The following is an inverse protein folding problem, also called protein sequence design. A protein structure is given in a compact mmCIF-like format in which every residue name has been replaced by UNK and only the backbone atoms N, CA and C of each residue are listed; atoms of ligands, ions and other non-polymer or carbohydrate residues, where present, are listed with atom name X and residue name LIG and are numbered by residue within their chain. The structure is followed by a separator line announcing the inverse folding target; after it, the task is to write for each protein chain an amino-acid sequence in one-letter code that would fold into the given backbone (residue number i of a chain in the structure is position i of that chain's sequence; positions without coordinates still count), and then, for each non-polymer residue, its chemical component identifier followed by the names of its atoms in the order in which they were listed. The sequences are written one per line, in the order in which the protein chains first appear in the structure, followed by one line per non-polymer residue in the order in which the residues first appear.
data_IF_839913603804
#
_entry.id   IF_839913603804
#
_cell.length_a   1.000
_cell.length_b   1.000
_cell.length_c   1.000
_cell.angle_alpha   90.00
_cell.angle_beta   90.00
_cell.angle_gamma   90.00
#
_symmetry.space_group_name_H-M   'P 1'
#
loop_
_entity.id
_entity.type
_entity.pdbx_description
1 polymer ?
#
# COMPACT_ATOMS: atom_id res chain seq x y z
N UNK A 1 -13.33 -3.74 5.14
CA UNK A 1 -12.89 -3.89 4.03
C UNK A 1 -11.42 -4.42 4.09
N UNK A 2 -11.16 -5.97 4.01
CA UNK A 2 -10.25 -6.46 4.01
C UNK A 2 -9.35 -6.29 3.22
N UNK A 3 -8.12 -6.98 3.22
CA UNK A 3 -6.72 -6.71 2.32
C UNK A 3 -6.63 -6.99 1.05
N UNK A 4 -7.64 -7.98 0.61
CA UNK A 4 -8.04 -8.55 -0.60
C UNK A 4 -8.70 -7.80 -1.25
N UNK A 5 -10.22 -7.29 -0.78
CA UNK A 5 -11.07 -6.36 -1.12
C UNK A 5 -10.09 -4.64 -1.22
N UNK A 6 -9.70 -4.77 -0.64
CA UNK A 6 -8.67 -3.01 -0.72
C UNK A 6 -7.80 -3.29 -2.12
N UNK A 7 -6.60 -4.29 -2.55
CA UNK A 7 -6.46 -4.51 -3.63
C UNK A 7 -7.00 -4.86 -4.81
N UNK A 8 -8.40 -5.33 -4.97
CA UNK A 8 -8.91 -5.46 -5.58
C UNK A 8 -9.88 -4.08 -6.45
N UNK A 9 -10.27 -3.60 -4.96
CA UNK A 9 -10.24 -1.71 -5.56
C UNK A 9 -9.75 -1.04 -5.86
N UNK A 10 -8.30 -0.84 -5.52
CA UNK A 10 -7.61 -0.15 -6.09
C UNK A 10 -7.15 -0.60 -7.66
N UNK A 11 -7.23 -2.39 -7.92
CA UNK A 11 -6.81 -2.70 -9.58
C UNK A 11 -7.92 -2.27 -10.60
N UNK A 12 -9.15 -2.25 -9.97
CA UNK A 12 -10.10 -1.93 -10.86
C UNK A 12 -9.91 -0.33 -11.13
N UNK A 13 -8.98 0.72 -10.39
CA UNK A 13 -8.99 2.00 -10.54
C UNK A 13 -7.26 2.31 -11.08
N UNK A 14 -6.37 0.93 -11.67
CA UNK A 14 -5.57 1.10 -13.14
C UNK A 14 -4.45 0.98 -11.43
N UNK A 15 -4.82 0.94 -10.37
CA UNK A 15 -3.22 1.14 -9.37
C UNK A 15 -2.88 0.00 -9.28
N UNK A 16 -1.09 0.11 -9.12
CA UNK A 16 -0.28 -1.25 -9.06
C UNK A 16 -0.57 -1.25 -8.05
N UNK A 17 -0.18 -2.48 -7.46
CA UNK A 17 -0.39 -2.26 -5.95
C UNK A 17 1.05 -3.96 -5.36
N UNK A 18 1.54 -3.55 -4.87
CA UNK A 18 2.49 -5.03 -3.95
C UNK A 18 2.32 -4.46 -2.50
N UNK A 19 1.91 -5.37 -1.59
CA UNK A 19 1.89 -5.19 -0.34
C UNK A 19 2.92 -6.96 -0.43
N UNK A 20 4.46 -6.68 0.38
CA UNK A 20 5.17 -8.18 0.63
C UNK A 20 5.74 -7.88 2.04
N UNK A 21 5.69 -8.98 2.76
CA UNK A 21 6.78 -9.06 3.71
C UNK A 21 8.23 -9.70 2.99
N UNK A 22 9.30 -9.04 3.34
CA UNK A 22 10.75 -9.52 3.36
C UNK A 22 11.79 -10.84 4.75
N UNK A 23 11.97 -11.85 4.07
CA UNK A 23 11.92 -12.48 5.21
C UNK A 23 13.29 -12.80 5.75
N UNK A 24 14.39 -12.10 4.98
CA UNK A 24 15.73 -11.52 5.79
C UNK A 24 15.69 -10.91 6.27
N UNK A 25 14.86 -9.56 6.31
CA UNK A 25 14.52 -8.63 6.91
C UNK A 25 13.95 -9.09 8.17
N UNK A 26 12.71 -9.65 8.21
CA UNK A 26 12.33 -10.42 9.19
C UNK A 26 13.42 -10.71 10.12
N UNK A 27 13.61 -11.89 10.00
CA UNK A 27 15.11 -12.25 10.39
C UNK A 27 16.28 -11.73 11.44
N UNK A 28 16.28 -10.40 10.59
CA UNK A 28 17.40 -9.27 11.26
C UNK A 28 16.81 -8.40 11.97
N UNK A 29 15.12 -8.80 12.10
CA UNK A 29 14.66 -7.86 13.12
C UNK A 29 14.60 -6.39 12.85
N UNK A 30 14.50 -6.42 11.06
CA UNK A 30 14.21 -4.87 10.61
C UNK A 30 13.32 -4.68 10.30
N UNK A 31 12.66 -3.55 9.29
CA UNK A 31 11.38 -3.04 8.19
C UNK A 31 10.84 -4.27 7.59
N UNK A 32 11.06 -5.27 7.69
CA UNK A 32 9.98 -6.12 6.85
C UNK A 32 8.83 -5.74 5.80
N UNK A 33 7.78 -5.29 6.29
CA UNK A 33 6.96 -4.94 5.64
C UNK A 33 6.94 -4.02 4.85
N UNK A 34 6.36 -3.81 3.33
CA UNK A 34 6.16 -2.44 2.36
C UNK A 34 5.05 -2.66 1.62
N UNK A 35 4.31 -1.68 1.33
CA UNK A 35 3.47 -1.62 0.50
C UNK A 35 4.29 -0.53 -0.71
N UNK A 36 3.87 -0.47 -1.82
CA UNK A 36 4.25 0.19 -3.01
C UNK A 36 3.11 -0.05 -4.12
N UNK A 37 2.44 1.53 -4.10
CA UNK A 37 1.23 1.95 -5.34
C UNK A 37 2.02 2.82 -5.83
N UNK A 38 0.91 2.63 -7.02
CA UNK A 38 1.50 3.57 -8.51
C UNK A 38 0.08 3.53 -9.25
N UNK A 39 1.05 4.76 -10.30
CA UNK A 39 -0.61 4.58 -11.20
C UNK A 39 -1.87 5.09 -11.64
N UNK A 40 -3.03 4.83 -11.91
CA UNK A 40 -3.84 5.33 -12.01
C UNK A 40 -4.40 6.66 -12.11
N UNK A 41 -5.32 6.69 -10.66
CA UNK A 41 -5.95 7.69 -10.01
C UNK A 41 -4.66 8.74 -9.47
N UNK A 42 -3.63 8.19 -8.99
CA UNK A 42 -2.26 8.80 -7.99
C UNK A 42 -1.76 9.83 -8.75
N UNK A 43 -1.68 9.20 -10.30
CA UNK A 43 -1.15 10.46 -11.62
C UNK A 43 0.06 9.35 -12.05
N UNK A 44 0.88 9.60 -12.96
CA UNK A 44 1.63 8.62 -14.04
C UNK A 44 2.75 8.68 -13.42
N UNK A 45 3.23 9.93 -12.95
CA UNK A 45 4.94 10.19 -12.25
C UNK A 45 4.66 9.85 -10.87
N UNK A 46 3.30 9.73 -10.54
CA UNK A 46 2.90 9.44 -8.41
C UNK A 46 3.25 8.12 -8.18
N UNK A 47 4.35 7.64 -7.38
CA UNK A 47 4.74 7.05 -6.44
C UNK A 47 4.91 6.89 -5.43
N UNK A 48 4.07 5.99 -4.89
CA UNK A 48 4.37 5.59 -3.06
C UNK A 48 4.78 4.76 -2.86
N UNK A 49 5.89 4.12 -1.64
CA UNK A 49 6.43 3.46 -1.06
C UNK A 49 6.81 3.64 0.35
N UNK A 50 6.05 2.56 1.66
CA UNK A 50 6.66 2.54 2.93
C UNK A 50 6.83 1.20 3.06
N UNK A 51 8.24 1.27 4.00
CA UNK A 51 8.96 0.34 4.67
C UNK A 51 8.32 0.42 5.98
N UNK A 52 7.72 -0.59 6.77
CA UNK A 52 7.55 -0.49 8.06
C UNK A 52 7.17 -2.00 8.98
N UNK A 53 7.55 -1.90 10.19
CA UNK A 53 7.37 -2.70 11.09
C UNK A 53 6.32 -4.22 10.97
N UNK A 54 5.22 -3.34 10.44
CA UNK A 54 4.09 -4.65 10.65
C UNK A 54 2.92 -4.26 9.05
N UNK A 55 2.03 -5.16 9.40
CA UNK A 55 1.28 -5.11 8.28
C UNK A 55 0.36 -4.08 8.44
N UNK A 56 -0.28 -4.09 9.19
CA UNK A 56 -1.16 -2.91 9.73
C UNK A 56 -0.89 -1.58 9.58
N UNK A 57 0.38 -1.20 10.12
CA UNK A 57 1.19 -0.20 9.57
C UNK A 57 1.42 0.26 8.31
N UNK A 58 1.49 -1.04 7.47
CA UNK A 58 1.56 -0.40 6.03
C UNK A 58 0.38 -0.22 5.96
N UNK A 59 -0.47 -0.83 6.38
CA UNK A 59 -2.02 -0.71 5.65
C UNK A 59 -2.44 0.82 5.93
N UNK A 60 -2.41 1.35 7.61
CA UNK A 60 -2.46 2.57 7.57
C UNK A 60 -1.86 3.74 6.81
N UNK A 61 -0.76 3.84 6.62
CA UNK A 61 0.34 4.49 5.93
C UNK A 61 -0.19 4.40 4.38
N UNK A 62 -0.57 3.81 3.56
CA UNK A 62 -1.26 3.37 2.62
C UNK A 62 -2.86 4.16 1.90
N UNK A 63 -3.52 4.10 3.51
CA UNK A 63 -5.07 4.76 3.60
C UNK A 63 -4.56 5.80 3.53
N UNK A 64 -4.02 6.52 4.72
CA UNK A 64 -3.73 8.21 4.61
C UNK A 64 -3.00 8.37 3.30
N UNK A 65 -2.30 7.37 2.69
CA UNK A 65 -1.74 8.18 1.18
C UNK A 65 -2.99 8.75 0.24
N UNK A 66 -3.87 7.73 0.52
CA UNK A 66 -4.96 7.36 -0.55
C UNK A 66 -5.87 8.59 -0.19
N UNK A 67 -6.35 9.06 1.18
CA UNK A 67 -7.14 9.94 1.65
C UNK A 67 -6.43 11.41 1.33
N UNK A 68 -5.11 11.41 1.25
CA UNK A 68 -4.66 12.31 0.41
C UNK A 68 -4.28 12.55 -0.75
N UNK A 69 -5.15 12.26 -1.35
CA UNK A 69 -5.28 12.02 -3.13
C UNK A 69 -6.44 12.11 -3.29
N UNK A 70 -7.61 12.01 -2.37
CA UNK A 70 -9.14 12.17 -2.40
C UNK A 70 -9.64 10.91 -2.47
N UNK A 71 -9.00 9.91 -2.82
CA UNK A 71 -9.22 8.37 -2.85
C UNK A 71 -10.50 7.91 -1.58
N UNK A 72 -11.17 7.56 -0.79
CA UNK A 72 -11.07 6.54 -0.13
C UNK A 72 -12.09 5.09 -0.85
N UNK A 73 -11.59 3.97 -0.08
CA UNK A 73 -11.96 2.92 -0.42
C UNK A 73 -13.75 2.36 0.24
N UNK A 74 -14.27 3.09 1.60
CA UNK A 74 -14.90 3.22 2.25
C UNK A 74 -15.83 4.28 2.12
N UNK A 75 -15.81 5.22 1.05
CA UNK A 75 -16.79 6.36 0.40
C UNK A 75 -17.78 5.40 -0.62
#
# INVERSE_FOLDING_TARGET
MDMLELMEWLAERGVTTVFKVDGDRMTEHRKAWMVIVSGGPLGEDSFFRTDLGTAESCLDSLLAHLEGKGLSPFA
#
